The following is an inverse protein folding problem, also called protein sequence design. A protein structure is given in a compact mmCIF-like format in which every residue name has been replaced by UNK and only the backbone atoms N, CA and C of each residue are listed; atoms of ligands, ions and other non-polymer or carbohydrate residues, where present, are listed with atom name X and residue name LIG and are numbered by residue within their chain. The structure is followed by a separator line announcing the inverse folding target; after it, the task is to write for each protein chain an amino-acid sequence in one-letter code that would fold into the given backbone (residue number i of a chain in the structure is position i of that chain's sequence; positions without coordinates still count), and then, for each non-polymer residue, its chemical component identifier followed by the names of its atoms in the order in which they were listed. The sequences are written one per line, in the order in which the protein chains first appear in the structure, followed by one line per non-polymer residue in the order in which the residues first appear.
data_IF_484734339509
#
_entry.id   IF_484734339509
#
_cell.length_a   1.000
_cell.length_b   1.000
_cell.length_c   1.000
_cell.angle_alpha   90.00
_cell.angle_beta   90.00
_cell.angle_gamma   90.00
#
_symmetry.space_group_name_H-M   'P 1'
#
loop_
_entity.id
_entity.type
_entity.pdbx_description
1 polymer ?
#
# COMPACT_ATOMS: atom_id res chain seq x y z
N UNK A 1 -18.70 -23.60 -16.54
CA UNK A 1 -19.07 -22.20 -17.23
C UNK A 1 -19.05 -20.79 -15.55
N UNK A 2 -18.04 -20.65 -15.09
CA UNK A 2 -17.82 -20.06 -13.80
C UNK A 2 -19.02 -19.02 -14.07
N UNK A 3 -20.08 -18.65 -12.91
CA UNK A 3 -20.98 -17.48 -13.12
C UNK A 3 -20.50 -16.08 -13.27
N UNK A 4 -20.80 -15.00 -14.00
CA UNK A 4 -19.90 -14.26 -14.34
C UNK A 4 -21.52 -13.27 -13.71
N UNK A 5 -22.15 -13.80 -12.79
CA UNK A 5 -23.04 -12.55 -12.12
C UNK A 5 -23.05 -11.86 -11.15
N UNK A 6 -21.77 -12.21 -10.52
CA UNK A 6 -21.40 -11.19 -9.36
C UNK A 6 -20.60 -10.09 -9.64
N UNK A 7 -20.79 -9.46 -10.83
CA UNK A 7 -20.45 -7.75 -10.37
C UNK A 7 -21.53 -7.09 -10.21
N UNK A 8 -20.67 -6.10 -9.36
CA UNK A 8 -21.16 -4.93 -8.60
C UNK A 8 -22.06 -4.23 -9.48
N UNK A 9 -23.36 -4.31 -9.45
CA UNK A 9 -24.17 -3.65 -10.07
C UNK A 9 -23.92 -2.13 -10.05
N UNK A 10 -23.88 -1.07 -10.85
CA UNK A 10 -24.18 0.41 -11.42
C UNK A 10 -24.67 1.20 -10.31
N UNK A 11 -26.03 0.05 -9.92
CA UNK A 11 -26.86 0.94 -9.26
C UNK A 11 -26.94 1.58 -7.88
N UNK A 12 -25.98 1.35 -7.40
CA UNK A 12 -25.76 1.02 -5.61
C UNK A 12 -23.97 1.86 -5.20
N UNK A 13 -23.90 3.63 -4.91
CA UNK A 13 -22.73 3.52 -5.22
C UNK A 13 -22.04 2.94 -3.84
N UNK A 14 -23.17 2.79 -2.57
CA UNK A 14 -22.84 2.76 -1.18
C UNK A 14 -21.94 0.86 -1.14
N UNK A 15 -22.85 0.22 -2.05
CA UNK A 15 -22.78 -0.85 -2.30
C UNK A 15 -21.26 -1.15 -3.07
N UNK A 16 -21.00 -0.95 -4.12
CA UNK A 16 -19.39 -0.74 -4.81
C UNK A 16 -18.08 -0.20 -3.70
N UNK A 17 -18.70 0.73 -2.87
CA UNK A 17 -17.35 1.07 -2.25
C UNK A 17 -16.88 -0.21 -1.44
N UNK A 18 -18.22 -0.39 -0.92
CA UNK A 18 -18.14 -1.50 0.62
C UNK A 18 -17.45 -2.95 0.20
N UNK A 19 -18.15 -3.63 -1.66
CA UNK A 19 -17.64 -4.56 -1.68
C UNK A 19 -15.94 -4.00 -2.52
N UNK A 20 -15.28 -2.92 -2.67
CA UNK A 20 -14.12 -2.27 -3.67
C UNK A 20 -13.55 -2.88 -1.95
N UNK A 21 -13.53 -1.84 -1.02
CA UNK A 21 -12.36 -2.34 0.58
C UNK A 21 -12.81 -3.03 0.65
N UNK A 22 -13.90 -4.31 0.82
CA UNK A 22 -13.49 -5.50 1.11
C UNK A 22 -12.77 -6.63 0.41
N UNK A 23 -12.99 -6.65 -0.78
CA UNK A 23 -11.83 -7.14 -1.60
C UNK A 23 -10.45 -6.71 -1.63
N UNK A 24 -10.48 -5.42 -1.55
CA UNK A 24 -8.98 -4.86 -1.41
C UNK A 24 -8.06 -4.97 -0.03
N UNK A 25 -8.96 -5.22 1.30
CA UNK A 25 -8.62 -5.65 2.27
C UNK A 25 -8.03 -7.26 2.43
N UNK A 26 -9.14 -8.12 1.51
CA UNK A 26 -8.69 -9.44 1.58
C UNK A 26 -7.77 -10.28 0.65
N UNK A 27 -7.53 -8.84 -0.70
CA UNK A 27 -6.37 -8.99 -1.35
C UNK A 27 -4.74 -8.25 -0.60
N UNK A 28 -4.88 -7.62 -0.45
CA UNK A 28 -4.02 -6.93 0.41
C UNK A 28 -3.09 -8.10 1.59
N UNK A 29 -4.25 -8.58 2.47
CA UNK A 29 -3.34 -9.73 3.35
C UNK A 29 -2.82 -11.18 2.84
N UNK A 30 -3.74 -11.33 1.65
CA UNK A 30 -2.90 -12.55 0.94
C UNK A 30 -1.82 -12.03 -0.13
N UNK A 31 -1.39 -10.81 -0.29
CA UNK A 31 -0.13 -10.38 -0.70
C UNK A 31 0.65 -10.18 0.13
N UNK A 32 0.44 -9.52 1.13
CA UNK A 32 1.52 -9.33 2.24
C UNK A 32 2.04 -10.76 3.11
N UNK A 33 0.59 -11.78 3.31
CA UNK A 33 1.01 -13.17 3.69
C UNK A 33 2.06 -13.54 2.71
N UNK A 34 2.06 -13.65 1.28
CA UNK A 34 3.27 -14.17 0.10
C UNK A 34 4.57 -13.43 0.90
N UNK A 35 4.19 -12.16 0.74
CA UNK A 35 5.70 -11.56 0.73
C UNK A 35 6.42 -11.58 1.70
N UNK A 36 5.47 -12.00 3.27
CA UNK A 36 6.37 -12.50 4.46
C UNK A 36 6.65 -14.09 4.46
N UNK A 37 6.10 -15.31 3.98
CA UNK A 37 6.69 -16.17 3.58
C UNK A 37 7.80 -16.30 2.91
N UNK A 38 7.77 -15.01 1.65
CA UNK A 38 9.26 -15.14 0.88
C UNK A 38 10.13 -14.18 0.96
N UNK A 39 9.98 -13.57 2.59
CA UNK A 39 10.96 -12.27 2.72
C UNK A 39 11.02 -10.92 1.85
N UNK A 40 9.80 -11.16 0.87
CA UNK A 40 9.87 -9.78 0.27
C UNK A 40 9.69 -8.41 0.80
N UNK A 41 10.76 -7.93 0.32
CA UNK A 41 10.80 -5.83 0.94
C UNK A 41 9.86 -5.39 -0.39
N UNK A 42 8.92 -4.13 0.87
CA UNK A 42 7.41 -3.81 0.26
C UNK A 42 7.84 -2.87 -0.73
N UNK A 43 8.96 -2.55 -1.57
CA UNK A 43 9.33 -1.73 -2.62
C UNK A 43 9.10 -2.97 -3.91
N UNK A 44 9.53 -3.94 -3.69
CA UNK A 44 9.35 -5.18 -4.41
C UNK A 44 7.94 -5.91 -5.02
N UNK A 45 7.20 -5.34 -3.69
CA UNK A 45 6.08 -5.96 -4.03
C UNK A 45 4.91 -5.41 -4.71
N UNK A 46 5.66 -3.84 -4.48
CA UNK A 46 4.74 -2.63 -4.83
C UNK A 46 4.36 -2.55 -6.33
N UNK A 47 5.84 -3.16 -6.87
CA UNK A 47 6.65 -3.25 -8.48
C UNK A 47 5.52 -4.75 -9.18
N UNK A 48 5.20 -5.62 -8.04
CA UNK A 48 4.64 -6.91 -8.79
C UNK A 48 3.16 -6.20 -8.83
N UNK A 49 2.95 -5.47 -8.08
CA UNK A 49 1.40 -5.62 -7.63
C UNK A 49 1.28 -4.44 -8.63
N UNK A 50 1.62 -3.71 -9.18
CA UNK A 50 1.26 -2.69 -10.14
C UNK A 50 1.37 -3.46 -11.47
N UNK A 51 2.54 -4.52 -12.20
CA UNK A 51 2.39 -5.05 -13.11
C UNK A 51 1.30 -6.00 -13.08
N UNK A 52 1.32 -6.21 -12.01
CA UNK A 52 -0.03 -7.25 -11.83
C UNK A 52 -1.52 -6.47 -12.50
N UNK A 53 -1.66 -5.00 -11.77
CA UNK A 53 -2.68 -4.50 -12.07
C UNK A 53 -2.68 -3.67 -13.55
N UNK A 54 -1.48 -3.47 -14.20
CA UNK A 54 -1.60 -3.59 -15.78
C UNK A 54 -1.85 -4.60 -16.62
N UNK A 55 -1.62 -5.83 -16.27
CA UNK A 55 -2.21 -7.13 -16.83
C UNK A 55 -3.60 -7.11 -16.22
N UNK A 56 -4.12 -7.64 -15.56
CA UNK A 56 -5.23 -7.23 -15.31
C UNK A 56 -5.97 -6.65 -16.03
N UNK A 57 -5.76 -5.05 -16.26
CA UNK A 57 -6.55 -4.11 -16.95
C UNK A 57 -6.13 -4.94 -18.74
N UNK A 58 -5.28 -4.95 -18.94
CA UNK A 58 -5.22 -5.83 -20.69
C UNK A 58 -6.39 -6.88 -20.82
N UNK A 59 -6.75 -7.57 -19.91
CA UNK A 59 -7.28 -8.70 -19.70
C UNK A 59 -9.08 -8.47 -19.96
N UNK A 60 -9.21 -7.53 -18.56
CA UNK A 60 -10.64 -6.43 -18.96
C UNK A 60 -10.72 -6.12 -20.64
N UNK A 61 -9.71 -5.34 -21.03
CA UNK A 61 -10.10 -4.73 -22.09
C UNK A 61 -10.40 -5.79 -23.39
N UNK A 62 -9.80 -7.05 -23.40
CA UNK A 62 -9.81 -8.03 -24.15
C UNK A 62 -10.99 -8.79 -23.98
N UNK A 63 -11.77 -8.89 -22.82
CA UNK A 63 -12.55 -9.55 -22.30
C UNK A 63 -14.10 -9.00 -23.02
N UNK A 64 -14.14 -7.37 -22.98
CA UNK A 64 -15.44 -7.02 -22.77
C UNK A 64 -15.35 -6.16 -24.34
N UNK A 65 -14.10 -5.91 -24.83
CA UNK A 65 -13.99 -5.49 -26.22
C UNK A 65 -14.45 -6.20 -27.12
N UNK A 66 -16.03 -6.21 -27.55
CA UNK A 66 -16.32 -6.55 -28.99
C UNK A 66 -15.35 -7.22 -30.23
N UNK A 67 -14.68 -6.09 -30.27
CA UNK A 67 -12.87 -6.36 -31.34
C UNK A 67 -12.11 -5.53 -31.30
N UNK A 68 -11.46 -6.52 -29.87
CA UNK A 68 -10.03 -5.87 -29.53
C UNK A 68 -9.40 -5.52 -30.74
N UNK A 69 -8.15 -4.38 -30.20
CA UNK A 69 -7.22 -4.04 -31.01
C UNK A 69 -6.10 -3.08 -30.56
N UNK A 70 -4.88 -3.05 -30.87
CA UNK A 70 -3.55 -2.66 -30.25
C UNK A 70 -3.75 -1.42 -30.27
N UNK A 71 -4.35 -0.72 -30.87
CA UNK A 71 -5.04 0.87 -31.16
C UNK A 71 -5.79 1.09 -29.92
N UNK A 72 -6.80 0.47 -29.62
CA UNK A 72 -7.88 0.58 -28.56
C UNK A 72 -7.03 0.07 -27.09
N UNK A 73 -6.20 -0.92 -27.52
CA UNK A 73 -5.69 -1.11 -25.69
C UNK A 73 -4.81 0.02 -25.52
N UNK A 74 -4.14 0.42 -26.20
CA UNK A 74 -3.35 2.00 -25.81
C UNK A 74 -3.82 2.67 -25.02
N UNK A 75 -4.99 3.24 -25.90
CA UNK A 75 -5.73 4.00 -25.37
C UNK A 75 -6.37 4.25 -24.08
N UNK A 76 -6.85 2.60 -23.74
CA UNK A 76 -7.51 2.04 -22.57
C UNK A 76 -6.18 2.10 -21.36
N UNK A 77 -5.15 2.07 -21.95
CA UNK A 77 -4.42 2.43 -20.79
C UNK A 77 -3.57 3.57 -20.47
N UNK A 78 -3.86 3.99 -21.66
CA UNK A 78 -3.29 5.58 -21.49
C UNK A 78 -4.78 6.39 -20.43
N UNK A 79 -5.78 6.12 -20.65
CA UNK A 79 -6.64 6.20 -19.59
C UNK A 79 -6.59 5.83 -18.21
N UNK A 80 -6.10 4.54 -18.17
CA UNK A 80 -5.75 3.65 -16.89
C UNK A 80 -4.57 4.67 -15.95
N UNK A 81 -3.77 4.75 -16.66
CA UNK A 81 -2.14 5.57 -16.25
C UNK A 81 -3.29 7.31 -15.95
N UNK A 82 -3.87 7.53 -16.14
CA UNK A 82 -4.46 9.05 -15.95
C UNK A 82 -5.27 8.95 -15.03
N UNK A 83 -6.42 7.84 -14.34
CA UNK A 83 -6.98 7.25 -12.87
C UNK A 83 -5.88 7.55 -12.23
N UNK A 84 -4.82 6.16 -11.95
CA UNK A 84 -3.94 6.13 -11.13
C UNK A 84 -3.35 7.27 -10.97
N UNK A 85 -3.09 7.82 -12.09
CA UNK A 85 -2.65 9.51 -11.90
C UNK A 85 -3.27 10.11 -11.05
N UNK A 86 -4.43 10.09 -10.72
CA UNK A 86 -5.52 10.79 -9.69
C UNK A 86 -5.23 10.22 -8.35
N UNK A 87 -5.16 8.84 -8.33
CA UNK A 87 -4.74 8.11 -6.92
C UNK A 87 -3.68 8.73 -6.47
N UNK A 88 -2.15 8.92 -6.86
CA UNK A 88 -1.13 9.59 -6.78
C UNK A 88 -1.46 10.94 -6.20
N UNK A 89 -2.15 11.77 -7.03
CA UNK A 89 -2.36 12.86 -6.58
C UNK A 89 -2.76 13.26 -5.52
N UNK A 90 -4.15 12.08 -5.01
CA UNK A 90 -4.60 12.02 -3.52
C UNK A 90 -3.65 11.92 -2.50
N UNK A 91 -3.06 10.43 -2.79
CA UNK A 91 -1.60 10.33 -1.84
C UNK A 91 -0.48 11.18 -1.43
N UNK A 92 -0.19 12.06 -2.45
CA UNK A 92 0.81 12.81 -2.51
C UNK A 92 0.17 14.24 -1.26
N UNK A 93 -1.31 14.67 -1.24
CA UNK A 93 -1.94 15.08 -0.47
C UNK A 93 -1.81 14.87 0.93
N UNK A 94 -1.88 13.54 1.18
CA UNK A 94 -1.79 12.88 2.33
C UNK A 94 -0.44 12.64 3.09
N UNK A 95 0.62 12.82 1.96
CA UNK A 95 2.11 12.49 2.36
C UNK A 95 2.56 13.18 3.68
N UNK A 96 2.54 14.63 3.89
CA UNK A 96 2.91 14.93 5.38
C UNK A 96 1.97 14.41 6.35
N UNK A 97 0.96 14.14 6.68
CA UNK A 97 0.33 13.55 7.37
C UNK A 97 0.59 12.15 7.83
N UNK A 98 0.52 11.26 6.61
CA UNK A 98 1.84 9.95 6.71
C UNK A 98 2.32 9.58 7.42
N UNK A 99 3.48 10.50 6.86
CA UNK A 99 5.37 11.16 7.14
C UNK A 99 4.98 11.28 8.49
N UNK A 100 4.12 12.32 9.23
CA UNK A 100 3.95 12.73 10.83
C UNK A 100 4.03 11.10 11.71
N UNK A 101 2.52 10.38 11.01
CA UNK A 101 2.39 9.33 12.16
C UNK A 101 3.53 7.97 11.81
N UNK A 102 4.28 8.04 10.59
CA UNK A 102 5.13 7.02 10.73
C UNK A 102 6.52 7.55 11.55
N UNK A 103 6.79 8.65 11.90
CA UNK A 103 8.25 9.08 12.56
C UNK A 103 7.08 8.80 14.31
N UNK A 104 5.88 8.91 14.51
CA UNK A 104 5.66 9.04 15.64
C UNK A 104 5.98 7.51 15.95
N UNK A 105 5.40 6.58 15.58
CA UNK A 105 5.34 5.47 15.64
C UNK A 105 6.86 4.99 15.79
N UNK A 106 7.47 5.44 15.30
CA UNK A 106 9.31 4.90 15.55
C UNK A 106 9.64 5.41 16.95
N UNK A 107 8.94 6.81 17.47
CA UNK A 107 9.54 7.12 18.63
C UNK A 107 9.05 6.77 19.59
N UNK A 108 7.70 6.17 19.61
CA UNK A 108 7.27 4.83 20.58
C UNK A 108 7.74 3.92 20.90
N UNK A 109 8.17 3.55 19.04
CA UNK A 109 9.06 1.58 19.75
C UNK A 109 10.07 2.02 20.27
N UNK A 110 10.89 3.62 19.61
CA UNK A 110 12.31 3.82 20.29
C UNK A 110 12.28 4.48 21.49
N UNK A 111 11.28 4.95 21.93
CA UNK A 111 11.22 5.38 23.27
C UNK A 111 10.87 3.75 24.61
N UNK A 112 10.84 2.74 24.42
CA UNK A 112 10.85 1.90 25.09
C UNK A 112 11.86 0.84 25.17
N UNK A 113 12.98 1.02 23.79
CA UNK A 113 13.88 0.58 24.31
C UNK A 113 15.48 1.46 24.91
N UNK A 114 14.65 2.84 25.98
CA UNK A 114 16.21 3.49 26.40
C UNK A 114 15.87 3.34 28.17
N UNK A 115 15.01 2.40 28.48
CA UNK A 115 15.22 2.17 29.98
C UNK A 115 16.00 0.82 30.59
N UNK A 116 17.42 1.42 30.27
CA UNK A 116 18.34 0.70 31.18
C UNK A 116 19.50 0.60 30.25
N UNK A 117 20.02 1.70 30.71
CA UNK A 117 22.16 1.99 31.23
C UNK A 117 22.21 3.39 31.83
N UNK A 118 21.44 3.84 32.68
CA UNK A 118 21.93 5.13 33.29
C UNK A 118 21.67 4.94 34.59
N UNK A 119 22.62 3.91 35.20
CA UNK A 119 22.88 3.67 36.82
C UNK A 119 24.17 4.76 36.81
N UNK A 120 23.65 6.17 37.51
CA UNK A 120 24.34 7.19 37.94
C UNK A 120 26.22 6.38 38.34
N UNK A 121 26.89 6.98 37.57
CA UNK A 121 28.19 7.48 38.86
C UNK A 121 28.10 8.95 38.96
N UNK A 122 27.43 9.39 40.03
CA UNK A 122 27.84 10.15 40.26
C UNK A 122 28.34 10.25 41.89
N UNK A 123 29.73 9.91 42.11
CA UNK A 123 30.07 10.70 42.81
C UNK A 123 31.24 11.62 42.98
N UNK A 124 31.45 12.80 42.84
CA UNK A 124 32.74 13.61 42.92
C UNK A 124 33.01 13.56 44.59
N UNK A 125 34.32 13.39 44.65
CA UNK A 125 34.89 14.07 46.43
C UNK A 125 35.42 14.35 46.22
N UNK A 126 36.26 15.94 46.05
CA UNK A 126 37.22 16.51 46.46
C UNK A 126 38.45 16.04 47.73
N UNK A 127 39.21 16.65 47.05
CA UNK A 127 40.38 17.16 48.53
C UNK A 127 41.41 15.94 49.31
N UNK A 128 42.58 15.45 49.16
CA UNK A 128 43.52 15.76 50.43
C UNK A 128 44.79 15.08 50.05
N UNK A 129 45.85 15.97 50.10
CA UNK A 129 47.69 15.65 50.34
C UNK A 129 48.11 15.19 49.53
N UNK A 130 49.23 15.02 49.11
CA UNK A 130 50.68 15.87 49.87
C UNK A 130 51.69 15.91 48.76
#
# INVERSE_FOLDING_TARGET
MAEWDDLPDDENEDGYEEAYETHRSGLYDMIVAYADEHELGDGFLADIVADLGLSLRMVAYAAETEKPSIGGLRLDLDRFVRELGDSVREAKKQAPDFIAEAKAAREEEGAEGDEGDDEADTEAVDDTRQ
#
